data_IF_680349769247
#
_entry.id   IF_680349769247
#
_cell.length_a   1.000
_cell.length_b   1.000
_cell.length_c   1.000
_cell.angle_alpha   90.00
_cell.angle_beta   90.00
_cell.angle_gamma   90.00
#
_symmetry.space_group_name_H-M   'P 1'
#
loop_
_entity.id
_entity.type
_entity.pdbx_description
1 polymer ?
#
# COMPACT_ATOMS: atom_id res chain seq x y z
N UNK A 1 8.81 14.70 1.12
CA UNK A 1 10.06 14.10 1.51
C UNK A 1 11.12 14.73 1.28
N UNK A 2 12.42 14.24 2.12
CA UNK A 2 13.10 15.10 2.68
C UNK A 2 14.13 14.45 1.58
N UNK A 3 15.13 14.84 0.99
CA UNK A 3 16.08 13.95 0.34
C UNK A 3 16.98 12.39 0.67
N UNK A 4 16.90 12.50 1.99
CA UNK A 4 16.69 10.32 2.27
C UNK A 4 15.92 10.05 2.39
N UNK A 5 14.52 10.47 2.63
CA UNK A 5 12.76 9.63 2.23
C UNK A 5 13.35 9.20 0.61
N UNK A 6 13.66 9.99 -0.14
CA UNK A 6 13.95 9.72 -1.76
C UNK A 6 14.69 9.09 -1.89
N UNK A 7 16.34 9.03 -1.28
CA UNK A 7 17.33 8.08 -1.88
C UNK A 7 16.51 6.30 -1.09
N UNK A 8 15.96 6.59 0.01
CA UNK A 8 14.93 5.54 0.06
C UNK A 8 14.04 4.84 -0.05
N UNK A 9 13.55 5.77 -0.57
CA UNK A 9 12.30 5.56 -2.09
C UNK A 9 12.69 4.78 -2.59
N UNK A 10 14.21 4.82 -3.34
CA UNK A 10 14.35 4.25 -4.39
C UNK A 10 14.79 2.86 -4.40
N UNK A 11 15.18 2.69 -2.58
CA UNK A 11 15.02 1.39 -2.67
C UNK A 11 14.20 0.26 -2.48
N UNK A 12 12.91 0.61 -2.75
CA UNK A 12 11.71 0.12 -2.58
C UNK A 12 11.05 0.13 -3.80
N UNK A 13 11.54 0.21 -5.37
CA UNK A 13 11.34 0.25 -6.53
C UNK A 13 11.82 -0.77 -7.18
N UNK A 14 11.25 -1.61 -7.83
CA UNK A 14 11.46 -2.78 -8.36
C UNK A 14 11.53 -3.72 -7.93
N UNK A 15 11.14 -4.25 -6.11
CA UNK A 15 10.88 -4.83 -5.32
C UNK A 15 10.20 -6.17 -6.12
N UNK A 16 10.46 -7.44 -6.27
CA UNK A 16 9.30 -8.27 -7.00
C UNK A 16 8.13 -8.71 -6.35
N UNK A 17 7.11 -9.50 -6.97
CA UNK A 17 6.08 -9.92 -6.09
C UNK A 17 6.40 -10.96 -5.68
N UNK A 18 5.85 -10.88 -4.72
CA UNK A 18 5.95 -12.48 -4.11
C UNK A 18 4.90 -12.36 -2.74
N UNK A 19 3.99 -13.41 -3.31
CA UNK A 19 2.79 -13.16 -2.16
C UNK A 19 3.06 -13.78 -0.34
N UNK A 20 2.72 -12.75 -0.13
CA UNK A 20 2.57 -12.62 1.44
C UNK A 20 4.25 -12.66 2.29
N UNK A 21 4.67 -11.97 1.42
CA UNK A 21 6.21 -11.08 1.98
C UNK A 21 5.97 -9.69 1.93
N UNK A 22 6.96 -9.14 3.12
CA UNK A 22 7.18 -7.95 3.18
C UNK A 22 8.85 -7.28 3.20
N UNK A 23 9.20 -7.98 2.56
CA UNK A 23 11.17 -7.37 2.51
C UNK A 23 11.60 -7.16 0.89
N UNK A 24 12.81 -6.70 1.21
CA UNK A 24 13.68 -6.32 0.27
C UNK A 24 13.90 -7.16 -1.07
N UNK A 25 13.16 -8.70 -0.56
CA UNK A 25 13.93 -9.52 -1.92
C UNK A 25 12.36 -9.47 -2.55
N UNK A 26 11.08 -9.68 -1.87
CA UNK A 26 9.72 -9.79 -2.05
C UNK A 26 9.21 -9.44 -1.16
N UNK A 27 7.84 -8.94 -1.97
CA UNK A 27 6.57 -8.20 -1.41
C UNK A 27 5.50 -8.45 -2.10
N UNK A 28 4.27 -8.49 -1.54
CA UNK A 28 3.04 -7.95 -2.06
C UNK A 28 2.49 -6.45 -1.17
N UNK A 29 1.17 -6.49 -2.07
CA UNK A 29 0.66 -4.79 -2.11
C UNK A 29 0.48 -4.60 -0.62
N UNK A 30 0.54 -5.53 0.38
CA UNK A 30 0.43 -4.98 1.75
C UNK A 30 1.17 -4.69 2.46
N UNK A 31 2.89 -5.47 1.55
CA UNK A 31 4.34 -6.05 2.11
C UNK A 31 5.02 -4.57 1.67
N UNK A 32 4.54 -3.80 0.76
CA UNK A 32 5.37 -2.96 0.04
C UNK A 32 5.07 -1.63 0.72
N UNK A 33 3.92 -1.64 1.44
CA UNK A 33 3.31 -0.39 1.90
C UNK A 33 3.65 -0.58 3.68
N UNK A 34 4.17 -1.90 4.04
CA UNK A 34 4.51 -1.95 5.35
C UNK A 34 6.01 -1.35 5.40
N UNK A 35 6.49 -2.02 3.87
CA UNK A 35 8.09 -1.25 3.98
C UNK A 35 8.08 0.31 3.81
N UNK A 36 7.53 0.79 3.34
CA UNK A 36 7.04 2.36 3.08
C UNK A 36 7.16 2.88 4.33
N UNK A 37 6.32 2.76 5.35
CA UNK A 37 5.82 3.10 6.85
C UNK A 37 7.50 3.02 7.48
N UNK A 38 7.74 1.44 7.38
CA UNK A 38 8.77 0.55 8.32
C UNK A 38 9.88 1.64 8.33
N UNK A 39 9.93 2.05 6.85
CA UNK A 39 11.86 2.03 6.03
C UNK A 39 11.65 3.39 6.12
N UNK A 40 10.88 4.27 5.64
CA UNK A 40 11.53 5.08 5.36
C UNK A 40 10.67 5.99 6.60
N UNK A 41 9.29 5.89 7.10
CA UNK A 41 9.35 7.04 8.03
C UNK A 41 9.28 6.24 9.81
N UNK A 42 9.76 5.17 9.88
CA UNK A 42 10.45 4.61 11.35
C UNK A 42 9.17 4.04 12.05
N UNK A 43 8.10 3.53 11.01
CA UNK A 43 6.77 3.00 11.92
C UNK A 43 6.34 1.64 11.40
N UNK A 44 5.95 0.92 12.70
CA UNK A 44 5.06 0.07 12.14
C UNK A 44 3.74 0.37 12.40
N UNK A 45 3.24 -0.01 11.01
CA UNK A 45 2.18 0.73 10.86
C UNK A 45 0.76 -0.71 10.71
N UNK A 46 0.10 -1.17 11.59
CA UNK A 46 -0.79 -2.40 11.77
C UNK A 46 -2.11 -2.50 10.47
N UNK A 47 -1.36 -2.71 9.25
CA UNK A 47 -2.50 -2.81 8.64
C UNK A 47 -2.58 -3.72 7.74
N UNK A 48 -1.59 -4.93 8.61
CA UNK A 48 -1.20 -6.61 8.45
C UNK A 48 -1.66 -7.13 9.37
N UNK A 49 -2.37 -8.10 9.33
CA UNK A 49 -2.23 -8.46 11.01
C UNK A 49 -1.59 -9.84 10.89
N UNK A 50 -1.42 -10.03 12.14
CA UNK A 50 -0.37 -11.22 12.74
C UNK A 50 0.01 -12.44 11.29
N UNK A 51 1.44 -12.32 11.14
CA UNK A 51 2.27 -13.15 9.92
C UNK A 51 1.64 -12.93 8.91
N UNK A 52 1.21 -11.58 8.32
CA UNK A 52 0.75 -11.24 6.69
C UNK A 52 -0.06 -12.57 6.37
N UNK A 53 -1.25 -12.62 6.73
CA UNK A 53 -2.09 -13.98 6.39
C UNK A 53 -2.25 -13.72 4.78
N UNK A 54 -1.76 -15.52 4.64
CA UNK A 54 -2.28 -15.89 2.88
C UNK A 54 -3.72 -15.98 2.42
N UNK A 55 -3.94 -15.89 1.50
CA UNK A 55 -5.40 -15.70 1.08
C UNK A 55 -6.00 -17.21 0.98
N UNK A 56 -6.78 -17.70 2.09
CA UNK A 56 -7.73 -18.69 1.77
C UNK A 56 -8.48 -18.56 1.09
N UNK A 57 -9.01 -17.52 2.37
CA UNK A 57 -10.30 -17.04 1.26
C UNK A 57 -10.51 -15.25 1.03
N UNK A 58 -9.96 -15.44 -0.22
CA UNK A 58 -9.02 -13.98 -0.85
C UNK A 58 -10.54 -12.83 -0.46
N UNK A 59 -11.88 -13.07 -0.02
CA UNK A 59 -13.42 -12.12 0.20
C UNK A 59 -12.86 -12.07 1.60
N UNK A 60 -12.97 -12.79 2.37
CA UNK A 60 -12.44 -12.72 4.13
C UNK A 60 -11.16 -12.38 4.35
N UNK A 61 -10.22 -12.40 3.92
CA UNK A 61 -9.03 -11.58 3.68
C UNK A 61 -8.85 -10.19 3.66
N UNK A 62 -9.64 -9.74 2.71
CA UNK A 62 -9.83 -8.28 2.01
C UNK A 62 -10.69 -7.55 3.42
N UNK A 63 -11.80 -7.89 3.72
CA UNK A 63 -12.87 -7.37 5.27
C UNK A 63 -11.89 -7.26 6.08
N UNK A 64 -11.02 -8.63 6.39
CA UNK A 64 -9.77 -8.37 7.44
C UNK A 64 -9.09 -7.59 7.68
N UNK A 65 -8.46 -7.38 6.19
CA UNK A 65 -7.48 -5.95 6.09
C UNK A 65 -7.95 -4.80 6.22
N UNK A 66 -9.19 -4.04 5.81
CA UNK A 66 -10.00 -3.15 5.79
C UNK A 66 -10.53 -2.96 6.80
N UNK A 67 -11.30 -3.91 8.03
CA UNK A 67 -10.98 -3.64 9.46
C UNK A 67 -9.63 -2.99 9.88
N UNK A 68 -8.69 -3.70 9.78
CA UNK A 68 -7.36 -3.37 10.77
C UNK A 68 -7.08 -1.97 10.34
N UNK A 69 -7.29 -1.73 9.01
CA UNK A 69 -6.69 -0.30 8.11
C UNK A 69 -7.81 0.46 8.84
N UNK A 70 -9.03 0.72 8.95
CA UNK A 70 -10.19 1.41 9.59
C UNK A 70 -9.87 1.86 11.30
N UNK A 71 -9.95 0.40 12.08
CA UNK A 71 -9.19 1.13 13.68
C UNK A 71 -8.38 2.03 13.84
N UNK A 72 -6.90 1.99 12.47
CA UNK A 72 -5.41 2.86 12.68
C UNK A 72 -5.91 4.09 11.84
N UNK A 73 -6.98 4.09 11.42
CA UNK A 73 -6.82 5.28 9.86
C UNK A 73 -8.59 6.02 10.20
N UNK A 74 -8.08 7.23 9.68
CA UNK A 74 -9.18 8.02 9.48
C UNK A 74 -9.45 7.84 7.52
N UNK A 75 -10.53 7.74 7.46
CA UNK A 75 -11.33 7.71 5.81
C UNK A 75 -10.98 8.72 5.46
N UNK A 76 -10.25 9.09 3.83
CA UNK A 76 -9.96 10.73 2.94
C UNK A 76 -10.50 9.73 1.84
N UNK A 77 -10.76 11.33 1.31
CA UNK A 77 -11.52 11.16 -0.31
C UNK A 77 -10.61 10.93 -1.40
N UNK A 78 -10.65 10.60 -2.53
CA UNK A 78 -9.22 10.89 -3.45
C UNK A 78 -8.93 11.83 -3.62
N UNK A 79 -9.89 13.27 -3.49
CA UNK A 79 -9.55 14.55 -3.95
C UNK A 79 -8.71 15.64 -3.12
N UNK A 80 -8.54 14.84 -1.44
CA UNK A 80 -7.76 15.43 -0.81
C UNK A 80 -6.33 14.22 -0.31
N UNK A 81 -6.06 13.37 -1.24
CA UNK A 81 -5.34 12.34 -0.58
C UNK A 81 -3.25 13.52 -0.88
N UNK A 82 -2.92 12.85 -0.04
CA UNK A 82 -1.72 13.82 0.06
C UNK A 82 -0.64 12.43 0.72
N UNK A 83 0.36 12.70 0.66
CA UNK A 83 1.76 11.47 1.58
C UNK A 83 1.74 10.60 2.45
N UNK A 84 1.38 9.62 2.57
CA UNK A 84 1.42 8.41 3.92
C UNK A 84 -0.18 8.00 3.69
N UNK A 85 -1.37 8.63 2.77
CA UNK A 85 -2.09 7.98 2.16
C UNK A 85 -2.44 6.65 2.06
N UNK A 86 -3.05 6.03 2.55
CA UNK A 86 -3.14 4.30 1.80
C UNK A 86 -4.51 4.39 0.63
N UNK A 87 -4.49 3.88 -0.17
CA UNK A 87 -5.34 3.55 -1.16
C UNK A 87 -5.79 2.20 -1.61
N UNK A 88 -7.25 1.91 -0.92
CA UNK A 88 -7.65 0.52 -1.77
C UNK A 88 -8.20 0.55 -2.99
N UNK A 89 -7.60 0.11 -3.99
CA UNK A 89 -7.93 -0.20 -5.54
C UNK A 89 -8.84 -1.21 -5.68
N UNK A 90 -9.53 -0.95 -6.76
CA UNK A 90 -10.25 -2.11 -7.28
C UNK A 90 -8.85 -3.00 -8.27
N UNK A 91 -9.25 -4.04 -8.34
CA UNK A 91 -8.58 -4.81 -9.54
C UNK A 91 -9.59 -5.40 -10.33
N UNK A 92 -8.77 -6.28 -11.65
CA UNK A 92 -9.64 -6.81 -12.74
C UNK A 92 -10.47 -7.93 -12.42
N UNK A 93 -10.26 -8.59 -11.45
CA UNK A 93 -10.81 -9.91 -10.99
C UNK A 93 -11.65 -9.50 -9.56
N UNK A 94 -12.12 -8.24 -9.36
CA UNK A 94 -12.49 -7.68 -8.10
C UNK A 94 -12.05 -8.09 -6.78
N UNK A 95 -10.88 -8.26 -6.76
CA UNK A 95 -10.11 -8.29 -5.44
C UNK A 95 -9.58 -7.17 -4.75
N UNK A 96 -9.41 -6.03 -4.37
CA UNK A 96 -8.76 -5.02 -3.93
C UNK A 96 -6.92 -4.91 -3.67
N UNK A 97 -6.85 -4.32 -4.02
CA UNK A 97 -5.14 -4.37 -4.01
C UNK A 97 -4.82 -2.77 -3.31
N UNK A 98 -3.48 -2.70 -2.51
CA UNK A 98 -3.67 -1.73 -1.73
C UNK A 98 -2.09 -1.05 -2.26
N UNK A 99 -1.96 0.74 -2.31
CA UNK A 99 -1.24 1.28 -2.52
C UNK A 99 -1.22 2.39 -1.27
N UNK A 100 -0.08 2.90 -1.33
CA UNK A 100 0.35 4.26 -0.70
C UNK A 100 0.78 5.42 -0.95
N UNK A 101 0.08 6.40 -0.93
CA UNK A 101 0.72 7.54 -1.63
C UNK A 101 1.92 8.20 -1.35
N UNK A 102 3.26 8.54 -2.05
CA UNK A 102 4.21 9.36 -1.82
C UNK A 102 3.99 10.74 -1.89
N UNK A 103 3.26 11.22 -1.76
CA UNK A 103 2.84 12.79 -2.66
C UNK A 103 1.40 13.08 -2.92
N UNK A 104 1.00 14.03 -3.19
CA UNK A 104 -0.50 14.24 -3.86
C UNK A 104 -0.80 13.99 -5.21
N UNK A 105 0.85 13.30 -5.76
CA UNK A 105 0.38 13.02 -7.36
C UNK A 105 0.54 11.72 -7.71
N UNK A 106 1.64 10.88 -6.69
CA UNK A 106 2.23 9.35 -6.62
C UNK A 106 1.92 8.39 -6.24
N UNK A 107 1.66 7.00 -6.13
CA UNK A 107 1.44 6.69 -5.38
C UNK A 107 2.53 5.18 -5.74
N UNK A 108 2.93 4.17 -4.89
CA UNK A 108 4.02 3.09 -4.76
C UNK A 108 2.87 2.27 -4.16
N UNK A 109 3.04 1.22 -5.12
CA UNK A 109 2.18 0.02 -5.37
C UNK A 109 2.53 -1.48 -6.15
N UNK A 110 2.22 -2.36 -5.99
CA UNK A 110 2.94 -3.70 -6.11
C UNK A 110 2.33 -4.12 -7.57
N UNK A 111 3.30 -4.25 -8.53
CA UNK A 111 2.52 -5.07 -9.73
C UNK A 111 2.75 -5.97 -9.77
N UNK A 112 2.88 -7.16 -10.11
CA UNK A 112 2.46 -8.65 -10.50
C UNK A 112 4.06 -8.69 -11.09
N UNK A 113 3.85 -8.44 -12.44
CA UNK A 113 4.88 -8.45 -13.60
C UNK A 113 6.09 -7.64 -13.33
N UNK A 114 6.33 -6.25 -12.71
CA UNK A 114 7.24 -5.43 -13.31
C UNK A 114 7.58 -5.15 -11.85
N UNK A 115 7.30 -5.87 -10.72
CA UNK A 115 7.34 -5.42 -9.30
C UNK A 115 6.90 -4.13 -8.87
N UNK A 116 7.19 -3.62 -7.58
CA UNK A 116 6.78 -2.29 -6.59
C UNK A 116 7.22 -0.91 -7.93
N UNK A 117 6.59 0.12 -7.88
CA UNK A 117 6.16 0.68 -9.05
C UNK A 117 5.66 1.64 -8.58
N UNK A 118 6.20 3.54 -9.33
CA UNK A 118 5.12 4.40 -8.71
C UNK A 118 4.29 4.70 -10.15
N UNK A 119 2.93 4.61 -9.75
CA UNK A 119 1.89 5.55 -10.62
C UNK A 119 1.94 6.89 -10.62
N UNK A 120 1.31 7.39 -11.21
CA UNK A 120 0.54 8.61 -10.82
C UNK A 120 -0.58 8.52 -10.66
N UNK A 121 -1.59 8.96 -9.71
CA UNK A 121 -2.68 9.00 -8.97
C UNK A 121 -3.41 9.47 -10.15
N UNK A 122 -3.55 10.40 -11.08
CA UNK A 122 -4.88 10.14 -12.39
C UNK A 122 -5.22 8.73 -12.74
N UNK A 123 -3.67 8.18 -12.91
CA UNK A 123 -4.10 7.01 -13.63
C UNK A 123 -4.91 5.80 -12.74
N UNK A 124 -5.02 6.27 -11.58
CA UNK A 124 -5.69 5.35 -10.30
C UNK A 124 -7.65 5.49 -10.03
N UNK A 125 -7.57 6.78 -10.52
CA UNK A 125 -8.72 7.50 -9.61
C UNK A 125 -10.14 6.06 -10.20
N UNK A 126 -10.12 5.75 -12.02
CA UNK A 126 -11.44 5.18 -11.49
C UNK A 126 -11.23 3.70 -11.31
N UNK A 127 -9.91 3.37 -10.51
CA UNK A 127 -10.22 1.76 -9.59
C UNK A 127 -10.28 2.29 -7.87
N UNK A 128 -10.26 3.38 -7.50
CA UNK A 128 -10.25 3.73 -6.45
C UNK A 128 -11.40 3.61 -5.45
N UNK A 129 -11.35 2.37 -4.89
CA UNK A 129 -12.37 2.31 -3.46
C UNK A 129 -12.55 3.08 -2.40
N UNK A 130 -11.30 2.99 -1.82
CA UNK A 130 -11.54 4.03 0.01
C UNK A 130 -10.14 4.62 -0.31
N UNK A 131 -10.13 5.36 0.45
CA UNK A 131 -8.49 6.34 1.13
C UNK A 131 -8.36 6.31 2.17
N UNK A 132 -7.75 5.91 3.33
CA UNK A 132 -7.12 5.73 4.62
C UNK A 132 -6.07 6.77 4.87
N UNK A 133 -6.34 7.74 6.23
CA UNK A 133 -5.08 8.71 6.76
C UNK A 133 -4.14 7.76 7.91
N UNK A 134 -3.53 7.11 7.55
CA UNK A 134 -2.85 6.33 9.46
C UNK A 134 -2.97 7.73 10.02
N UNK A 135 -3.73 7.23 11.57
CA UNK A 135 -3.37 8.20 12.57
C UNK A 135 -2.14 7.91 13.40
N UNK A 136 -1.22 8.23 12.65
CA UNK A 136 0.71 7.35 13.20
C UNK A 136 1.63 8.61 13.08
#
# INVERSE_FOLDING_TARGET
MTTEELQKLNKLIGIPFKLNRKDFEGCDCRGICWLYYKYIKDKEYPFTDNGHIFFRNKKDDLKRMIKVISEFSTAVEFGVLKEGDLILLKTLNGIGALAVCINDKQALHMDIVVGSCLTKLKYLKDLFLAGYRPNV
#
